data_IF_947063498697
#
_entry.id   IF_947063498697
#
_cell.length_a   1.000
_cell.length_b   1.000
_cell.length_c   1.000
_cell.angle_alpha   90.00
_cell.angle_beta   90.00
_cell.angle_gamma   90.00
#
_symmetry.space_group_name_H-M   'P 1'
#
loop_
_entity.id
_entity.type
_entity.pdbx_description
1 polymer ?
#
# COMPACT_ATOMS: atom_id res chain seq x y z
N UNK A 1 0.34 15.46 -1.45
CA UNK A 1 -0.01 16.22 -0.34
C UNK A 1 0.67 17.35 -0.29
N UNK A 2 -0.27 18.20 0.10
CA UNK A 2 -0.37 19.50 -0.03
C UNK A 2 1.10 19.50 1.66
N UNK A 3 1.15 18.88 2.76
CA UNK A 3 1.30 18.69 3.56
C UNK A 3 3.00 17.94 3.91
N UNK A 4 3.25 17.15 3.04
CA UNK A 4 3.77 15.76 2.84
C UNK A 4 5.63 16.38 3.36
N UNK A 5 6.40 16.25 3.86
CA UNK A 5 7.68 16.70 3.89
C UNK A 5 8.41 16.56 2.95
N UNK A 6 8.54 15.29 3.03
CA UNK A 6 9.24 14.07 1.60
C UNK A 6 9.06 14.91 0.46
N UNK A 7 7.64 15.03 -0.10
CA UNK A 7 7.19 15.32 -0.83
C UNK A 7 7.30 16.67 -1.63
N UNK A 8 6.89 17.33 -0.24
CA UNK A 8 7.02 18.96 -0.79
C UNK A 8 8.66 19.49 -0.99
N UNK A 9 9.58 18.67 -0.18
CA UNK A 9 11.19 18.53 -0.37
C UNK A 9 11.87 18.67 -1.81
N UNK A 10 11.18 17.47 -1.85
CA UNK A 10 12.11 16.82 -3.43
C UNK A 10 11.29 17.93 -4.32
N UNK A 11 9.84 18.63 -4.88
CA UNK A 11 9.65 18.96 -5.46
C UNK A 11 10.12 20.66 -5.37
N UNK A 12 10.65 21.29 -4.19
CA UNK A 12 11.05 22.45 -4.04
C UNK A 12 12.39 22.54 -4.02
N UNK A 13 13.11 21.33 -4.08
CA UNK A 13 14.69 21.55 -3.75
C UNK A 13 15.36 20.48 -4.72
N UNK A 14 14.76 19.75 -5.34
CA UNK A 14 15.54 18.62 -6.42
C UNK A 14 14.88 18.54 -7.94
N UNK A 15 15.59 19.54 -8.63
CA UNK A 15 15.50 20.18 -9.77
C UNK A 15 16.25 18.44 -10.41
N UNK A 16 15.58 18.78 -11.86
CA UNK A 16 16.49 17.65 -12.80
C UNK A 16 17.99 17.99 -12.39
N UNK A 17 18.65 16.83 -12.20
CA UNK A 17 19.98 16.38 -12.15
C UNK A 17 20.62 16.48 -10.92
N UNK A 18 19.79 16.54 -9.62
CA UNK A 18 19.76 16.37 -8.36
C UNK A 18 20.09 14.89 -8.01
N UNK A 19 21.30 14.44 -7.27
CA UNK A 19 21.36 13.70 -6.52
C UNK A 19 20.63 12.69 -5.36
N UNK A 20 20.08 11.71 -5.45
CA UNK A 20 19.18 11.79 -4.37
C UNK A 20 19.52 10.14 -3.67
N UNK A 21 19.67 10.05 -2.47
CA UNK A 21 20.34 8.52 -1.69
C UNK A 21 19.00 8.21 -1.64
N UNK A 22 18.54 6.54 -2.70
CA UNK A 22 17.65 6.30 -2.38
C UNK A 22 17.86 4.62 -1.68
N UNK A 23 17.29 4.02 -0.86
CA UNK A 23 17.15 2.49 -0.26
C UNK A 23 17.03 1.43 -1.60
N UNK A 24 17.67 0.51 -1.42
CA UNK A 24 16.89 -0.85 -2.26
C UNK A 24 15.28 -0.70 -1.89
N UNK A 25 14.38 -1.05 -3.02
CA UNK A 25 13.16 -1.68 -3.02
C UNK A 25 12.60 -2.62 -1.93
N UNK A 26 12.03 -2.39 -1.27
CA UNK A 26 11.93 -3.76 -0.24
C UNK A 26 9.80 -3.59 -0.25
N UNK A 27 9.56 -5.00 0.72
CA UNK A 27 8.87 -5.27 0.56
C UNK A 27 7.94 -6.54 0.17
N UNK A 28 6.73 -6.98 0.00
CA UNK A 28 6.50 -8.44 -0.23
C UNK A 28 5.07 -8.23 -1.94
N UNK A 29 5.17 -7.13 -1.86
CA UNK A 29 3.63 -6.75 -2.87
C UNK A 29 4.88 -6.88 -4.41
N UNK A 30 5.26 -7.87 -4.93
CA UNK A 30 5.90 -8.12 -6.40
C UNK A 30 5.21 -8.80 -6.86
N UNK A 31 5.40 -8.36 -8.32
CA UNK A 31 4.43 -9.91 -9.19
C UNK A 31 5.99 -11.49 -9.16
N UNK A 32 5.28 -12.15 -9.04
CA UNK A 32 6.04 -13.47 -9.49
C UNK A 32 5.82 -13.77 -10.88
N UNK A 33 7.04 -13.44 -11.83
CA UNK A 33 6.86 -14.01 -12.93
C UNK A 33 6.41 -15.51 -13.50
N UNK A 34 6.51 -16.85 -12.56
CA UNK A 34 6.06 -17.81 -12.75
C UNK A 34 4.32 -17.89 -12.22
N UNK A 35 3.83 -16.87 -11.44
CA UNK A 35 3.19 -16.70 -11.12
C UNK A 35 1.64 -17.63 -11.88
N UNK A 36 0.87 -18.26 -11.44
CA UNK A 36 -0.53 -18.91 -11.78
C UNK A 36 -1.21 -18.97 -10.75
N UNK A 37 -2.37 -18.21 -10.77
CA UNK A 37 -2.75 -17.72 -11.83
C UNK A 37 -2.53 -16.60 -13.02
N UNK A 38 -3.33 -15.90 -13.64
CA UNK A 38 -3.17 -15.25 -14.40
C UNK A 38 -3.53 -13.57 -13.83
N UNK A 39 -2.42 -13.06 -13.67
CA UNK A 39 -2.71 -11.68 -12.97
C UNK A 39 -3.54 -10.77 -13.59
N UNK A 40 -4.52 -10.16 -12.23
CA UNK A 40 -4.97 -9.21 -13.04
C UNK A 40 -4.82 -8.15 -12.03
N UNK A 41 -4.85 -6.73 -12.31
CA UNK A 41 -4.14 -5.55 -11.40
C UNK A 41 -5.41 -4.53 -11.84
N UNK A 42 -5.54 -4.10 -10.21
CA UNK A 42 -6.25 -3.27 -10.06
C UNK A 42 -5.91 -2.30 -8.98
N UNK A 43 -5.78 -0.81 -9.47
CA UNK A 43 -5.67 0.55 -8.96
C UNK A 43 -6.63 1.23 -8.76
N UNK A 44 -6.08 2.16 -7.50
CA UNK A 44 -7.29 3.23 -7.10
C UNK A 44 -5.86 4.72 -6.79
N UNK A 45 -6.13 5.68 -7.85
CA UNK A 45 -5.47 7.08 -7.88
C UNK A 45 -3.98 6.77 -7.93
N UNK A 46 -3.15 6.59 -7.21
CA UNK A 46 -1.79 6.94 -6.85
C UNK A 46 -1.47 5.18 -6.80
N UNK A 47 -2.30 4.48 -6.45
CA UNK A 47 -2.12 3.28 -6.48
C UNK A 47 -1.61 2.52 -7.67
N UNK A 48 -1.77 3.21 -9.04
CA UNK A 48 -1.07 2.89 -10.12
C UNK A 48 0.29 2.33 -10.30
N UNK A 49 0.90 3.44 -9.14
CA UNK A 49 2.47 3.69 -9.37
C UNK A 49 3.03 2.23 -9.02
N UNK A 50 3.22 1.22 -8.34
CA UNK A 50 3.42 -0.24 -7.88
C UNK A 50 2.50 -1.16 -9.01
N UNK A 51 1.63 -0.92 -9.50
CA UNK A 51 0.46 -1.84 -9.96
C UNK A 51 1.32 -1.48 -11.74
N UNK A 52 1.65 -0.53 -12.45
CA UNK A 52 2.20 0.02 -13.47
C UNK A 52 3.90 -0.75 -13.56
N UNK A 53 3.99 -1.23 -12.43
CA UNK A 53 5.72 -1.30 -12.35
C UNK A 53 5.63 -2.79 -13.01
N UNK A 54 4.79 -3.63 -11.99
CA UNK A 54 4.50 -4.80 -12.23
C UNK A 54 3.78 -5.42 -13.56
N UNK A 55 2.74 -4.41 -14.00
CA UNK A 55 2.68 -4.61 -14.99
C UNK A 55 3.50 -4.33 -16.26
N UNK A 56 3.90 -3.49 -16.51
CA UNK A 56 5.53 -3.13 -17.05
C UNK A 56 6.27 -4.57 -17.30
N UNK A 57 6.46 -5.18 -16.30
CA UNK A 57 7.07 -6.38 -15.94
C UNK A 57 6.73 -7.94 -17.00
N UNK A 58 5.34 -8.15 -16.13
CA UNK A 58 4.08 -8.68 -16.45
C UNK A 58 4.09 -8.74 -18.37
N UNK A 59 3.89 -8.02 -18.93
CA UNK A 59 4.17 -7.35 -20.42
C UNK A 59 5.01 -8.42 -21.10
N UNK A 60 6.28 -8.25 -20.88
CA UNK A 60 7.85 -8.64 -20.94
C UNK A 60 7.95 -9.92 -20.77
N UNK A 61 7.58 -10.49 -19.42
CA UNK A 61 7.63 -12.02 -19.23
C UNK A 61 6.47 -13.09 -19.45
N UNK A 62 5.05 -12.36 -19.74
CA UNK A 62 4.04 -13.30 -19.82
C UNK A 62 3.47 -12.52 -20.59
N UNK A 63 4.42 -12.71 -22.05
CA UNK A 63 3.69 -11.67 -23.40
C UNK A 63 2.61 -13.17 -23.92
N UNK A 64 1.95 -14.23 -23.42
CA UNK A 64 1.63 -15.08 -23.75
C UNK A 64 -0.13 -15.26 -23.07
N UNK A 65 -0.05 -14.27 -21.96
CA UNK A 65 -1.10 -14.14 -20.94
C UNK A 65 -1.71 -13.42 -21.21
N UNK A 66 -3.20 -13.11 -21.05
CA UNK A 66 -4.28 -12.46 -21.35
C UNK A 66 -3.76 -11.38 -19.70
N UNK A 67 -3.88 -9.93 -20.09
CA UNK A 67 -4.21 -9.26 -18.69
C UNK A 67 -5.16 -7.99 -18.63
N UNK A 68 -5.60 -8.21 -17.61
CA UNK A 68 -6.91 -6.96 -17.21
C UNK A 68 -6.16 -5.82 -16.24
N UNK A 69 -6.06 -4.33 -16.55
CA UNK A 69 -5.76 -3.37 -15.54
C UNK A 69 -7.25 -2.69 -15.40
N UNK A 70 -7.27 -2.93 -14.53
CA UNK A 70 -9.30 -1.67 -14.12
C UNK A 70 -8.44 -0.79 -12.99
N UNK A 71 -8.20 0.30 -13.70
CA UNK A 71 -7.77 1.93 -13.43
C UNK A 71 -9.00 2.44 -12.92
N UNK A 72 -9.20 3.23 -11.43
CA UNK A 72 -10.09 3.83 -10.38
C UNK A 72 -9.45 5.19 -10.18
N UNK A 73 -9.79 6.17 -11.07
CA UNK A 73 -9.96 7.54 -10.55
C UNK A 73 -10.85 8.10 -10.05
N UNK A 74 -10.51 9.56 -10.37
CA UNK A 74 -11.97 10.72 -9.34
C UNK A 74 -12.49 11.23 -11.04
N UNK A 75 -11.64 11.61 -11.89
CA UNK A 75 -11.82 12.13 -13.25
C UNK A 75 -10.51 12.35 -14.39
N UNK A 76 -10.48 13.15 -15.10
CA UNK A 76 -9.25 12.55 -15.57
C UNK A 76 -8.33 13.74 -15.44
N UNK A 77 -8.52 14.79 -14.48
CA UNK A 77 -7.30 15.88 -13.55
C UNK A 77 -6.46 14.73 -12.86
N UNK A 78 -7.42 13.54 -12.18
CA UNK A 78 -6.49 12.61 -10.97
C UNK A 78 -5.81 11.79 -11.99
N UNK A 79 -6.11 11.10 -12.99
CA UNK A 79 -5.51 9.92 -14.19
C UNK A 79 -3.88 10.10 -14.58
N UNK A 80 -3.19 9.81 -13.61
CA UNK A 80 -1.54 9.69 -13.52
C UNK A 80 -1.61 8.73 -14.56
N UNK A 81 -0.35 8.95 -15.49
CA UNK A 81 0.43 7.91 -16.81
C UNK A 81 -1.03 7.82 -17.74
N UNK A 82 -2.01 8.33 -18.19
CA UNK A 82 -2.85 8.02 -19.27
C UNK A 82 -2.57 8.02 -20.24
N UNK A 83 -1.23 9.12 -21.38
CA UNK A 83 -0.38 8.59 -22.88
C UNK A 83 0.23 7.38 -22.42
N UNK A 84 1.05 6.91 -21.59
CA UNK A 84 2.11 5.74 -21.27
C UNK A 84 1.10 4.58 -21.42
N UNK A 85 -0.16 4.54 -20.73
CA UNK A 85 -1.29 3.59 -19.91
C UNK A 85 -1.91 3.23 -21.49
N UNK A 86 -2.14 4.24 -22.09
CA UNK A 86 -2.84 4.05 -23.62
C UNK A 86 -1.93 3.52 -24.82
N UNK A 87 -0.77 4.07 -24.69
CA UNK A 87 0.51 3.35 -25.58
C UNK A 87 0.47 1.96 -24.93
N UNK A 88 0.54 1.96 -24.10
CA UNK A 88 0.62 0.55 -23.65
C UNK A 88 -0.45 -0.53 -23.97
N UNK A 89 -1.64 -0.42 -24.00
CA UNK A 89 -2.64 -0.66 -24.44
C UNK A 89 -3.01 -1.47 -25.79
N UNK A 90 -2.32 -0.24 -26.38
CA UNK A 90 -2.32 -0.38 -28.04
C UNK A 90 -1.01 -1.26 -28.19
N UNK A 91 0.27 -0.97 -27.75
CA UNK A 91 0.88 -2.38 -28.45
C UNK A 91 0.84 -3.59 -27.92
N UNK A 92 0.55 -4.37 -26.87
CA UNK A 92 -0.40 -5.13 -26.69
C UNK A 92 -1.40 -5.82 -26.54
N UNK A 93 -1.90 -5.06 -27.67
CA UNK A 93 -3.97 -6.05 -28.11
C UNK A 93 -3.22 -7.39 -28.93
N UNK A 94 -3.74 -8.31 -28.58
CA UNK A 94 -5.21 -8.43 -27.30
C UNK A 94 -4.74 -9.04 -26.10
N UNK A 95 -3.51 -9.32 -26.17
CA UNK A 95 -3.09 -9.66 -25.15
C UNK A 95 -3.37 -8.90 -23.62
N UNK A 96 -3.17 -6.86 -23.66
CA UNK A 96 -3.47 -6.27 -22.52
C UNK A 96 -5.09 -5.61 -22.83
N UNK A 97 -5.81 -5.88 -21.75
CA UNK A 97 -6.90 -4.61 -21.43
C UNK A 97 -6.84 -3.63 -20.16
N UNK A 98 -7.08 -2.29 -21.14
CA UNK A 98 -7.39 -1.89 -19.80
C UNK A 98 -8.64 -0.83 -20.02
N UNK A 99 -9.24 -1.30 -18.31
CA UNK A 99 -10.20 -1.00 -18.21
C UNK A 99 -10.42 0.79 -17.28
N UNK A 100 -10.50 1.86 -17.69
CA UNK A 100 -10.69 2.96 -16.74
C UNK A 100 -12.09 3.47 -16.46
N UNK A 101 -11.68 3.48 -15.00
CA UNK A 101 -13.56 4.20 -14.57
C UNK A 101 -13.17 5.34 -13.62
N UNK A 102 -14.24 6.37 -14.07
CA UNK A 102 -14.26 7.71 -13.45
C UNK A 102 -15.54 7.68 -12.36
N UNK A 103 -14.79 8.21 -11.24
CA UNK A 103 -16.22 8.04 -9.82
C UNK A 103 -17.28 9.16 -9.90
N UNK A 104 -16.47 10.62 -10.57
CA UNK A 104 -16.64 11.66 -10.52
C UNK A 104 -16.41 12.74 -11.55
N UNK A 105 -17.03 11.81 -13.12
CA UNK A 105 -16.65 12.66 -14.53
C UNK A 105 -16.63 14.42 -14.40
N UNK A 106 -15.09 14.64 -14.41
CA UNK A 106 -15.72 16.21 -15.27
C UNK A 106 -16.63 16.68 -16.46
N UNK A 107 -17.04 18.06 -16.64
CA UNK A 107 -17.87 18.05 -16.92
C UNK A 107 -17.38 17.73 -18.79
N UNK A 108 -15.96 18.66 -18.65
CA UNK A 108 -15.35 18.37 -19.80
C UNK A 108 -14.50 16.36 -20.29
N UNK A 109 -15.02 15.92 -19.35
CA UNK A 109 -14.25 14.05 -19.60
C UNK A 109 -15.43 13.40 -20.49
N UNK A 110 -15.15 12.72 -21.72
CA UNK A 110 -15.46 12.00 -22.41
C UNK A 110 -15.99 10.60 -22.50
N UNK A 111 -16.60 10.03 -21.97
CA UNK A 111 -17.34 8.57 -22.11
C UNK A 111 -16.44 7.74 -23.68
N UNK A 112 -16.06 6.78 -22.88
CA UNK A 112 -15.57 5.70 -24.19
C UNK A 112 -14.26 6.71 -24.94
N UNK A 113 -13.45 7.85 -24.82
CA UNK A 113 -12.68 8.36 -25.02
C UNK A 113 -11.20 8.58 -23.48
N UNK A 114 -12.24 9.31 -22.53
CA UNK A 114 -11.39 9.46 -21.52
C UNK A 114 -11.06 8.43 -20.27
N UNK A 115 -12.50 7.64 -20.11
CA UNK A 115 -12.91 6.60 -19.62
C UNK A 115 -13.62 5.93 -20.13
N UNK A 116 -14.16 4.75 -19.36
CA UNK A 116 -14.91 3.64 -20.35
C UNK A 116 -15.91 3.77 -19.38
N UNK A 117 -16.28 3.19 -18.00
CA UNK A 117 -17.34 3.49 -17.22
C UNK A 117 -17.16 4.50 -16.11
N UNK A 118 -18.51 5.07 -15.64
CA UNK A 118 -18.37 5.88 -14.32
C UNK A 118 -18.57 4.80 -13.30
N UNK A 119 -18.42 5.48 -12.14
CA UNK A 119 -18.36 4.70 -10.95
C UNK A 119 -17.12 3.96 -10.40
N UNK A 120 -17.44 2.78 -9.73
CA UNK A 120 -16.34 2.33 -8.95
C UNK A 120 -15.61 1.16 -9.17
N UNK A 121 -14.93 0.61 -8.79
CA UNK A 121 -14.36 -1.20 -9.45
C UNK A 121 -15.50 -1.77 -8.14
N UNK A 122 -16.12 -2.55 -9.22
CA UNK A 122 -16.60 -3.74 -8.34
C UNK A 122 -16.72 -5.04 -8.57
N UNK A 123 -16.79 -5.96 -8.04
CA UNK A 123 -16.75 -7.80 -8.40
C UNK A 123 -18.02 -7.86 -9.40
N UNK A 124 -18.80 -7.17 -9.47
CA UNK A 124 -20.08 -7.37 -10.51
C UNK A 124 -19.07 -7.19 -11.68
N UNK A 125 -18.68 -6.11 -12.24
CA UNK A 125 -17.67 -5.45 -13.10
C UNK A 125 -16.14 -6.94 -13.63
N UNK A 126 -15.86 -6.68 -12.52
CA UNK A 126 -14.88 -8.00 -13.07
C UNK A 126 -15.37 -9.43 -13.18
N UNK A 127 -16.64 -9.96 -12.82
CA UNK A 127 -17.45 -10.79 -13.14
C UNK A 127 -17.56 -10.62 -14.79
N UNK A 128 -18.47 -9.59 -14.82
CA UNK A 128 -18.77 -9.36 -16.19
C UNK A 128 -17.46 -9.28 -17.58
N UNK A 129 -16.24 -8.96 -16.75
CA UNK A 129 -15.51 -8.18 -17.90
C UNK A 129 -14.35 -9.61 -18.44
N UNK A 130 -14.11 -10.08 -16.82
CA UNK A 130 -13.02 -11.19 -16.64
C UNK A 130 -13.47 -12.77 -17.29
N UNK A 131 -12.64 -13.73 -17.93
CA UNK A 131 -12.86 -14.78 -18.20
C UNK A 131 -13.01 -15.65 -17.31
N UNK A 132 -13.77 -16.49 -17.76
CA UNK A 132 -14.13 -18.04 -16.53
C UNK A 132 -12.60 -18.68 -15.90
N UNK A 133 -12.46 -18.69 -14.66
CA UNK A 133 -11.34 -19.19 -14.05
C UNK A 133 -10.95 -18.30 -13.32
N UNK A 134 -9.71 -19.24 -12.96
CA UNK A 134 -8.84 -18.27 -11.12
C UNK A 134 -7.76 -17.22 -12.07
N UNK A 135 -7.70 -16.78 -11.18
CA UNK A 135 -6.92 -15.33 -11.50
C UNK A 135 -6.23 -14.88 -10.30
N UNK A 136 -5.05 -14.36 -9.93
CA UNK A 136 -4.29 -13.60 -8.77
C UNK A 136 -4.31 -11.89 -9.03
N UNK A 137 -5.40 -11.67 -8.10
CA UNK A 137 -5.26 -9.79 -7.73
C UNK A 137 -4.61 -9.32 -7.66
N UNK A 138 -3.73 -8.15 -7.95
CA UNK A 138 -3.11 -7.11 -7.43
C UNK A 138 -3.55 -6.10 -7.33
N UNK A 139 -4.05 -5.71 -6.44
CA UNK A 139 -4.72 -4.28 -5.96
C UNK A 139 -3.90 -3.44 -5.22
N UNK A 140 -3.70 -2.26 -5.41
CA UNK A 140 -3.48 -1.50 -4.99
C UNK A 140 -4.13 -0.12 -5.08
N UNK A 141 -4.33 0.45 -4.05
CA UNK A 141 -5.72 2.07 -3.69
C UNK A 141 -6.14 2.57 -2.19
N UNK A 142 -7.34 3.44 -2.44
CA UNK A 142 -6.84 3.85 -1.52
C UNK A 142 -7.99 2.81 -0.20
N UNK A 143 -8.05 3.03 0.73
CA UNK A 143 -8.69 2.41 1.52
C UNK A 143 -10.30 2.19 1.87
N UNK A 144 -11.17 2.94 1.23
CA UNK A 144 -12.24 2.87 1.06
C UNK A 144 -12.72 1.96 -0.35
N UNK A 145 -11.80 1.71 -1.07
CA UNK A 145 -11.15 0.94 -1.97
C UNK A 145 -11.26 -0.62 -1.87
N UNK A 146 -9.91 -0.73 -0.78
CA UNK A 146 -9.31 -1.70 -0.41
C UNK A 146 -10.94 -2.56 0.81
N UNK A 147 -11.26 -1.65 1.47
CA UNK A 147 -12.07 -2.24 2.46
C UNK A 147 -13.88 -3.28 1.65
N UNK A 148 -13.99 -2.08 0.70
CA UNK A 148 -15.01 -2.62 -0.16
C UNK A 148 -14.64 -4.31 -1.22
N UNK A 149 -13.39 -3.83 -1.70
CA UNK A 149 -13.19 -4.86 -2.71
C UNK A 149 -12.83 -6.16 -2.14
N UNK A 150 -11.74 -6.01 -1.33
CA UNK A 150 -10.96 -7.48 -0.59
C UNK A 150 -12.07 -8.28 -0.07
N UNK A 151 -12.95 -7.78 0.70
CA UNK A 151 -14.07 -9.09 1.25
C UNK A 151 -14.96 -9.38 0.33
N UNK A 152 -15.54 -8.58 -0.87
CA UNK A 152 -16.39 -8.95 -1.71
C UNK A 152 -15.68 -9.88 -2.97
N UNK A 153 -14.32 -10.03 -2.83
CA UNK A 153 -13.57 -11.22 -3.69
C UNK A 153 -13.36 -12.03 -2.97
N UNK A 154 -13.31 -12.16 -1.36
CA UNK A 154 -13.56 -13.89 -0.81
C UNK A 154 -14.65 -14.04 -0.47
N UNK A 155 -15.79 -13.25 -0.88
CA UNK A 155 -17.25 -13.79 -0.68
C UNK A 155 -17.64 -13.89 -2.21
N UNK A 156 -16.97 -14.14 -3.38
CA UNK A 156 -16.60 -14.35 -4.73
C UNK A 156 -16.00 -15.63 -5.17
N UNK A 157 -15.14 -15.91 -3.78
CA UNK A 157 -14.45 -17.49 -3.70
C UNK A 157 -13.03 -17.59 -4.01
N UNK A 158 -12.74 -16.16 -4.40
CA UNK A 158 -11.34 -15.87 -5.10
C UNK A 158 -10.50 -16.47 -3.31
N UNK A 159 -9.50 -17.26 -3.71
CA UNK A 159 -8.43 -17.54 -2.55
C UNK A 159 -7.45 -16.80 -2.00
N UNK A 160 -7.35 -16.47 -0.96
CA UNK A 160 -6.74 -15.26 0.01
C UNK A 160 -4.90 -15.44 -0.80
N UNK A 161 -4.86 -16.37 -0.95
CA UNK A 161 -3.19 -16.42 -1.88
C UNK A 161 -3.26 -15.76 -2.97
N UNK A 162 -4.52 -15.65 -3.88
CA UNK A 162 -4.45 -14.82 -4.84
C UNK A 162 -5.07 -13.39 -4.77
N UNK A 163 -5.27 -12.92 -3.53
CA UNK A 163 -5.00 -11.24 -3.13
C UNK A 163 -4.24 -10.68 -2.43
N UNK A 164 -3.03 -9.94 -3.40
CA UNK A 164 -1.86 -9.51 -3.20
C UNK A 164 -2.30 -7.87 -2.84
N UNK A 165 -1.78 -7.26 -2.13
CA UNK A 165 -2.44 -5.90 -1.58
C UNK A 165 -1.53 -5.00 -1.27
N UNK A 166 -1.31 -4.02 -1.45
CA UNK A 166 -0.62 -3.21 -0.86
C UNK A 166 -0.96 -1.81 -0.64
N UNK A 167 -1.14 -0.76 0.82
CA UNK A 167 -2.22 0.31 1.12
C UNK A 167 -0.98 1.16 1.20
N UNK A 168 -1.57 2.56 0.64
CA UNK A 168 -0.56 4.05 0.65
C UNK A 168 -1.32 4.94 1.68
N UNK A 169 -0.54 4.63 2.89
CA UNK A 169 -0.94 5.26 4.12
C UNK A 169 -0.66 5.03 5.62
N UNK A 170 -0.61 5.32 6.46
CA UNK A 170 -0.78 4.75 7.35
C UNK A 170 -2.48 3.62 7.72
N UNK A 171 -1.57 2.80 8.37
CA UNK A 171 -2.93 2.16 8.58
C UNK A 171 -3.01 2.49 10.04
N UNK A 172 -4.05 3.42 9.60
CA UNK A 172 -4.35 4.09 10.98
C UNK A 172 -5.48 2.86 11.32
N UNK A 173 -4.82 2.31 12.31
CA UNK A 173 -5.40 2.17 13.57
C UNK A 173 -6.18 3.24 14.25
N UNK A 174 -7.57 3.07 13.48
CA UNK A 174 -8.68 4.41 13.91
C UNK A 174 -8.28 4.59 15.44
N UNK A 175 -7.59 5.80 15.39
CA UNK A 175 -7.06 6.28 16.55
C UNK A 175 -8.05 6.01 17.52
N UNK A 176 -7.59 4.59 18.26
CA UNK A 176 -8.24 4.57 19.28
C UNK A 176 -8.97 5.80 20.09
N UNK A 177 -10.23 6.17 19.98
CA UNK A 177 -10.28 7.56 20.63
C UNK A 177 -9.56 7.14 22.18
N UNK A 178 -8.91 7.95 21.79
CA UNK A 178 -8.12 8.55 23.31
C UNK A 178 -9.21 9.09 23.84
N UNK A 179 -10.13 9.00 24.39
CA UNK A 179 -11.03 9.33 25.25
C UNK A 179 -9.92 9.24 26.57
N UNK A 180 -9.20 10.03 27.03
CA UNK A 180 -8.10 9.97 27.72
C UNK A 180 -8.66 9.44 29.14
N UNK A 181 -9.03 8.41 29.38
CA UNK A 181 -8.41 7.00 30.08
C UNK A 181 -6.99 7.04 29.83
N UNK A 182 -6.19 7.83 30.52
CA UNK A 182 -4.70 7.38 31.12
C UNK A 182 -4.34 6.14 31.07
N UNK A 183 -4.25 5.66 30.21
CA UNK A 183 -3.74 4.03 30.11
C UNK A 183 -2.50 3.86 31.06
N UNK A 184 -1.74 2.46 31.79
CA UNK A 184 -0.29 2.82 32.51
C UNK A 184 0.47 3.31 31.35
N UNK A 185 1.61 4.62 32.33
CA UNK A 185 2.93 4.49 31.77
C UNK A 185 3.58 3.64 31.37
N UNK A 186 4.14 2.87 30.14
CA UNK A 186 4.31 1.82 30.21
C UNK A 186 5.95 2.52 29.38
N UNK A 187 7.44 1.80 30.29
CA UNK A 187 8.49 1.90 29.85
C UNK A 187 8.88 1.21 28.77
N UNK A 188 9.73 2.30 27.47
CA UNK A 188 10.35 1.71 26.43
C UNK A 188 11.36 2.00 26.24
N UNK A 189 12.29 1.07 26.63
CA UNK A 189 14.11 1.06 26.42
C UNK A 189 14.15 0.78 24.97
N UNK A 190 15.31 1.19 24.26
CA UNK A 190 15.79 1.82 23.28
C UNK A 190 17.47 1.39 23.52
N UNK A 191 17.81 0.23 23.21
CA UNK A 191 19.15 -0.57 23.69
C UNK A 191 20.30 -0.18 23.16
N UNK A 192 20.20 0.55 21.70
CA UNK A 192 21.10 0.98 20.86
C UNK A 192 21.53 2.12 21.54
N UNK A 193 20.86 3.43 22.00
CA UNK A 193 20.36 4.70 22.46
C UNK A 193 21.01 4.57 23.92
N UNK A 194 20.59 3.89 24.81
CA UNK A 194 20.51 3.32 26.21
C UNK A 194 19.57 4.30 26.73
N UNK A 195 18.09 4.45 26.20
CA UNK A 195 17.50 5.48 26.55
C UNK A 195 16.50 4.65 26.74
N UNK A 196 15.75 4.81 27.97
CA UNK A 196 14.42 4.40 28.34
C UNK A 196 13.41 5.54 28.79
N UNK A 197 12.47 5.25 27.94
CA UNK A 197 11.26 6.50 27.71
C UNK A 197 10.05 6.44 28.10
N UNK A 198 9.27 7.04 28.75
CA UNK A 198 7.84 6.63 29.01
C UNK A 198 6.38 6.85 27.97
N UNK A 199 6.05 5.72 27.75
CA UNK A 199 5.10 5.93 26.46
C UNK A 199 3.69 5.81 27.08
N UNK A 200 2.99 7.12 26.92
CA UNK A 200 2.10 7.45 27.32
C UNK A 200 -0.01 6.94 26.55
N UNK A 201 0.79 6.90 25.33
CA UNK A 201 0.28 6.31 24.61
C UNK A 201 -0.82 7.86 23.52
N UNK A 202 0.06 8.94 23.44
CA UNK A 202 -0.49 10.26 23.01
C UNK A 202 0.72 10.00 21.65
N UNK A 203 1.14 9.56 21.40
CA UNK A 203 1.86 9.16 19.66
C UNK A 203 1.07 8.23 18.84
N UNK A 204 1.23 8.76 17.55
CA UNK A 204 0.33 7.07 17.23
C UNK A 204 1.45 6.24 16.70
N UNK A 205 2.33 6.20 16.97
CA UNK A 205 3.15 4.94 16.74
C UNK A 205 4.39 5.12 17.49
N UNK A 206 5.21 3.73 17.56
CA UNK A 206 6.68 3.89 18.28
C UNK A 206 7.53 4.76 17.88
N UNK A 207 7.86 4.65 16.24
CA UNK A 207 8.80 5.40 15.43
C UNK A 207 8.18 7.11 15.61
N UNK A 208 6.86 7.05 15.56
CA UNK A 208 6.63 8.87 15.80
C UNK A 208 7.00 9.47 17.57
N UNK A 209 6.87 8.16 18.76
CA UNK A 209 7.40 8.65 19.63
C UNK A 209 8.76 9.10 19.81
N UNK A 210 9.98 7.94 19.05
CA UNK A 210 11.07 7.82 19.16
C UNK A 210 11.28 9.05 18.47
N UNK A 211 11.11 9.57 17.85
CA UNK A 211 11.33 10.94 16.33
C UNK A 211 11.36 11.96 17.60
N UNK A 212 9.65 11.60 18.05
CA UNK A 212 9.83 13.13 19.15
C UNK A 212 10.88 12.91 20.48
N UNK A 213 11.33 11.98 20.52
CA UNK A 213 12.15 11.99 21.76
C UNK A 213 13.82 11.61 21.15
N UNK A 214 13.95 11.90 19.78
CA UNK A 214 15.44 12.41 19.27
C UNK A 214 16.03 10.81 19.19
N UNK A 215 15.03 9.58 19.10
CA UNK A 215 15.91 8.14 19.10
C UNK A 215 15.31 7.90 17.11
N UNK A 216 16.68 7.32 17.35
CA UNK A 216 16.65 6.43 15.92
C UNK A 216 16.05 5.48 15.73
N UNK A 217 14.42 5.40 14.53
CA UNK A 217 14.24 3.80 14.70
C UNK A 217 14.14 3.34 13.14
N UNK A 218 14.15 2.54 12.10
CA UNK A 218 14.02 2.80 11.36
C UNK A 218 12.56 2.60 10.95
N UNK A 219 12.07 3.31 9.73
CA UNK A 219 11.04 3.55 8.98
C UNK A 219 10.98 2.98 7.83
N UNK A 220 9.86 2.93 7.12
CA UNK A 220 9.52 2.87 5.33
C UNK A 220 8.42 3.52 5.57
N UNK A 221 7.21 2.22 5.18
CA UNK A 221 6.22 2.61 4.69
C UNK A 221 5.01 3.37 5.46
N UNK A 222 5.18 3.02 6.87
CA UNK A 222 4.59 2.91 8.55
C UNK A 222 2.88 2.31 7.99
N UNK A 223 2.47 1.03 6.98
CA UNK A 223 1.78 0.74 7.25
C UNK A 223 1.80 -0.62 7.72
N UNK A 224 2.85 -1.58 7.72
CA UNK A 224 2.91 -3.14 8.51
C UNK A 224 3.35 -4.16 7.11
N UNK A 225 3.80 -3.10 5.61
CA UNK A 225 3.61 -3.99 4.79
C UNK A 225 4.84 -4.16 4.23
N UNK A 226 6.11 -3.16 4.30
CA UNK A 226 7.27 -3.38 4.03
C UNK A 226 8.68 -4.18 5.00
N UNK A 227 7.98 -4.29 6.17
CA UNK A 227 8.83 -4.88 6.92
C UNK A 227 10.23 -3.75 7.57
N UNK A 228 10.53 -2.75 6.40
CA UNK A 228 11.73 -1.85 6.75
C UNK A 228 11.92 -1.29 8.28
N UNK A 229 10.82 -1.24 9.17
CA UNK A 229 10.79 -0.98 10.82
C UNK A 229 10.87 -2.23 11.39
N UNK A 230 11.03 -3.36 11.04
CA UNK A 230 11.42 -4.79 12.02
C UNK A 230 12.51 -4.78 12.63
N UNK A 231 12.13 -4.51 14.47
CA UNK A 231 13.04 -4.58 15.46
C UNK A 231 12.62 -5.58 15.79
N UNK A 232 14.31 -6.37 16.44
CA UNK A 232 13.85 -7.30 17.46
C UNK A 232 13.87 -6.72 19.02
N UNK A 233 12.56 -7.81 19.29
CA UNK A 233 12.09 -7.29 20.59
C UNK A 233 13.02 -8.16 21.55
N UNK A 234 13.87 -7.53 22.59
CA UNK A 234 14.18 -8.15 23.60
C UNK A 234 13.45 -8.16 24.37
N UNK A 235 12.90 -7.62 24.82
CA UNK A 235 11.75 -8.05 25.89
C UNK A 235 10.26 -7.38 25.92
N UNK A 236 9.32 -8.07 26.71
CA UNK A 236 7.64 -7.11 26.72
C UNK A 236 6.80 -7.93 25.58
N UNK A 237 6.11 -7.14 25.06
CA UNK A 237 4.71 -7.43 23.92
C UNK A 237 4.44 -6.34 23.37
N UNK A 238 4.27 -6.63 22.29
CA UNK A 238 3.51 -5.31 20.89
C UNK A 238 2.28 -6.37 20.48
N UNK A 239 1.36 -5.02 20.56
CA UNK A 239 -0.48 -5.68 20.38
C UNK A 239 -0.40 -4.75 18.68
N UNK A 240 -1.56 -5.51 17.87
CA UNK A 240 -1.42 -5.25 16.66
C UNK A 240 -2.54 -5.09 16.69
N UNK A 241 -3.10 -3.97 16.09
CA UNK A 241 -5.07 -3.87 15.60
C UNK A 241 -5.07 -4.85 14.79
N UNK A 242 -4.62 -4.65 13.52
CA UNK A 242 -4.74 -5.83 12.41
C UNK A 242 -3.97 -6.81 12.47
N UNK A 243 -3.72 -8.02 11.40
CA UNK A 243 -2.40 -8.31 11.34
C UNK A 243 -1.62 -7.72 10.49
N UNK A 244 -0.53 -7.31 10.33
CA UNK A 244 0.35 -6.80 9.84
C UNK A 244 0.45 -8.03 8.27
N UNK A 245 0.52 -7.20 6.98
CA UNK A 245 1.18 -7.79 5.83
C UNK A 245 2.34 -8.40 5.69
N UNK A 246 3.37 -8.02 6.53
CA UNK A 246 4.82 -8.34 6.22
C UNK A 246 4.54 -9.51 7.53
N UNK A 247 4.91 -10.74 7.13
CA UNK A 247 5.25 -11.71 7.95
C UNK A 247 6.57 -11.23 9.16
N UNK A 248 6.02 -10.75 10.54
CA UNK A 248 7.41 -10.17 11.56
C UNK A 248 8.26 -11.77 11.56
N UNK A 249 9.75 -11.50 11.86
CA UNK A 249 10.48 -12.69 12.14
C UNK A 249 9.91 -13.21 13.60
N UNK A 250 9.84 -13.96 14.19
CA UNK A 250 9.72 -14.67 15.50
C UNK A 250 11.06 -13.78 16.71
N UNK A 251 10.48 -13.20 17.52
CA UNK A 251 11.08 -12.28 18.23
C UNK A 251 11.09 -10.87 17.97
N UNK A 252 10.85 -10.58 16.84
CA UNK A 252 11.04 -9.08 16.33
C UNK A 252 9.64 -8.61 16.46
N UNK A 253 9.27 -7.50 15.98
CA UNK A 253 7.70 -6.36 15.88
C UNK A 253 8.06 -5.18 14.76
N UNK A 254 7.04 -5.04 14.50
CA UNK A 254 6.64 -3.67 13.22
C UNK A 254 6.07 -2.69 14.12
N UNK A 255 7.25 -1.79 15.02
CA UNK A 255 6.90 -0.70 15.55
C UNK A 255 5.93 0.19 14.99
N UNK A 256 6.02 0.29 13.93
CA UNK A 256 5.21 1.49 13.08
C UNK A 256 3.30 1.33 13.00
N UNK A 257 2.76 -0.23 13.46
CA UNK A 257 1.44 -0.42 13.58
C UNK A 257 1.19 -1.21 14.63
N UNK A 258 3.00 -1.39 15.56
CA UNK A 258 2.44 -2.35 16.97
C UNK A 258 2.46 -0.98 17.61
N UNK A 259 1.86 -1.69 18.98
CA UNK A 259 1.22 -0.73 20.22
C UNK A 259 1.87 -1.56 20.91
N UNK A 260 2.72 -0.87 22.34
CA UNK A 260 3.18 -1.45 23.31
C UNK A 260 2.02 -2.34 24.22
N UNK A 261 2.09 -3.27 24.40
CA UNK A 261 1.01 -4.10 25.68
C UNK A 261 1.44 -4.15 26.96
N UNK A 262 2.87 -4.11 27.31
CA UNK A 262 3.59 -3.80 28.62
C UNK A 262 4.91 -3.23 28.01
N UNK A 263 5.56 -3.25 29.35
CA UNK A 263 7.04 -2.27 28.95
C UNK A 263 7.37 -3.27 27.47
N UNK A 264 8.32 -2.50 27.01
CA UNK A 264 9.28 -3.00 25.76
C UNK A 264 10.79 -2.83 26.16
N UNK A 265 11.78 -3.59 25.64
CA UNK A 265 13.16 -3.44 25.47
C UNK A 265 13.21 -3.94 23.86
N UNK A 266 13.90 -2.89 22.84
CA UNK A 266 14.15 -2.98 22.04
C UNK A 266 15.48 -3.08 21.40
N UNK A 267 15.66 -3.43 20.35
CA UNK A 267 17.20 -3.46 19.53
C UNK A 267 17.17 -1.95 18.61
N UNK A 268 16.99 -0.80 19.22
CA UNK A 268 17.02 -0.02 18.29
C UNK A 268 17.83 1.01 18.77
#
# INVERSE_FOLDING_TARGET
MPTGVASTWIHDHAPTGTILQVRAPAGQFILSPDAEPPPVFIAGGIGITPILSMLRTALVAMPKRRMHLFYGVRNGQDRAFKVGLEQLAQAHRPGFSLHVLYSDPAADDVKGQDYDLAGFITTELLKQTLPHGRHAFYICGPDPMMKALIPALLDWGVDEVDIHRESFGPQTAAPAQVTAAAGPVLAIGFRRSGRTLDWTGRDASLPDFAEHHSVAIESGCRSGSCGTCETKLISGRVAYATKPDHDVTLGHCLPCVGTPATALELDA
#
